data_IF_942387677956
#
_entry.id   IF_942387677956
#
_cell.length_a   1.000
_cell.length_b   1.000
_cell.length_c   1.000
_cell.angle_alpha   90.00
_cell.angle_beta   90.00
_cell.angle_gamma   90.00
#
_symmetry.space_group_name_H-M   'P 1'
#
loop_
_entity.id
_entity.type
_entity.pdbx_description
1 polymer ?
#
# COMPACT_ATOMS: atom_id res chain seq x y z
N UNK A 1 37.30 -23.57 0.56
CA UNK A 1 36.24 -23.72 0.10
C UNK A 1 35.37 -22.53 0.29
N UNK A 2 34.59 -22.31 -0.38
CA UNK A 2 33.54 -21.17 -0.57
C UNK A 2 32.23 -21.45 0.61
N UNK A 3 31.97 -20.79 1.70
CA UNK A 3 31.07 -20.71 2.58
C UNK A 3 30.44 -19.87 2.80
N UNK A 4 29.07 -19.74 3.20
CA UNK A 4 28.23 -18.67 3.91
C UNK A 4 29.03 -17.93 4.80
N UNK A 5 29.09 -16.54 4.50
CA UNK A 5 30.10 -15.68 5.42
C UNK A 5 28.84 -14.19 5.79
N UNK A 6 28.50 -14.07 6.83
CA UNK A 6 28.20 -13.16 7.03
C UNK A 6 28.16 -11.63 7.69
N UNK A 7 28.51 -10.93 6.46
CA UNK A 7 29.19 -9.46 6.61
C UNK A 7 29.13 -8.69 7.78
N UNK A 8 27.72 -8.75 8.07
CA UNK A 8 27.55 -8.52 9.87
C UNK A 8 28.05 -9.03 11.04
N UNK A 9 28.51 -9.70 11.22
CA UNK A 9 29.19 -10.73 12.01
C UNK A 9 30.81 -10.89 11.97
N UNK A 10 31.14 -11.17 10.73
CA UNK A 10 32.65 -11.50 10.10
C UNK A 10 33.28 -10.61 9.74
N UNK A 11 32.67 -9.84 8.71
CA UNK A 11 33.24 -8.68 7.91
C UNK A 11 33.35 -7.07 8.75
N UNK A 12 32.17 -7.04 8.93
CA UNK A 12 32.38 -5.15 9.45
C UNK A 12 33.07 -5.19 11.43
N UNK A 13 33.36 -6.04 11.72
CA UNK A 13 33.93 -6.28 13.44
C UNK A 13 35.34 -6.27 12.62
N UNK A 14 36.10 -6.45 11.81
CA UNK A 14 37.32 -6.51 11.29
C UNK A 14 37.48 -5.36 10.78
N UNK A 15 37.07 -5.01 9.81
CA UNK A 15 36.60 -3.52 9.06
C UNK A 15 36.59 -2.28 10.06
N UNK A 16 35.78 -2.57 11.43
CA UNK A 16 35.57 -1.35 11.63
C UNK A 16 37.02 -1.60 13.42
N UNK A 17 37.94 -2.85 13.33
CA UNK A 17 39.12 -2.63 13.90
C UNK A 17 40.34 -2.37 13.13
N UNK A 18 39.87 -2.44 11.94
CA UNK A 18 41.18 -1.65 10.95
C UNK A 18 40.99 -0.10 10.69
N UNK A 19 40.00 0.45 11.18
CA UNK A 19 39.29 1.97 11.04
C UNK A 19 38.73 2.23 9.50
N UNK A 20 38.49 1.20 8.64
CA UNK A 20 38.32 1.08 7.81
C UNK A 20 36.32 1.47 7.76
N UNK A 21 35.69 1.17 8.26
CA UNK A 21 34.40 1.71 8.11
C UNK A 21 33.98 2.72 8.63
N UNK A 22 33.17 3.69 7.76
CA UNK A 22 32.78 5.22 7.94
C UNK A 22 31.11 4.59 7.94
N UNK A 23 30.59 5.89 8.18
CA UNK A 23 29.50 6.26 7.85
C UNK A 23 28.93 7.61 7.46
N UNK A 24 27.78 7.53 6.88
CA UNK A 24 27.08 9.05 6.37
C UNK A 24 25.82 8.94 6.87
N UNK A 25 25.38 10.18 7.66
CA UNK A 25 24.44 10.39 8.22
C UNK A 25 23.65 10.82 6.44
N UNK A 26 22.22 9.97 6.61
CA UNK A 26 21.13 9.93 5.46
C UNK A 26 20.09 11.55 5.69
N UNK A 27 20.70 11.99 4.62
CA UNK A 27 19.34 13.09 4.44
C UNK A 27 18.07 13.36 4.29
N UNK A 28 17.18 12.81 4.80
CA UNK A 28 15.72 12.18 4.77
C UNK A 28 15.33 11.14 5.56
N UNK A 29 14.18 10.20 5.17
CA UNK A 29 13.97 9.32 5.58
C UNK A 29 14.65 7.92 5.08
N UNK A 30 14.17 7.02 6.55
CA UNK A 30 14.96 5.63 5.88
C UNK A 30 14.20 4.71 6.95
N UNK A 31 13.46 3.94 6.31
CA UNK A 31 12.27 2.95 7.22
C UNK A 31 12.49 1.19 6.43
N UNK A 32 12.63 0.48 7.65
CA UNK A 32 13.21 -0.58 7.12
C UNK A 32 11.54 -1.68 7.14
N UNK A 33 11.51 -2.09 6.08
CA UNK A 33 9.90 -2.47 5.53
C UNK A 33 9.96 -4.34 5.22
N UNK A 34 9.27 -4.80 6.64
CA UNK A 34 9.75 -6.45 6.61
C UNK A 34 7.75 -7.05 7.11
N UNK A 35 6.93 -6.10 7.00
CA UNK A 35 5.18 -5.97 7.48
C UNK A 35 4.64 -5.10 6.20
N UNK A 36 3.39 -5.70 5.79
CA UNK A 36 2.55 -4.96 5.11
C UNK A 36 2.06 -3.38 6.22
N UNK A 37 2.28 -3.55 7.56
CA UNK A 37 1.84 -2.26 7.99
C UNK A 37 3.02 -1.14 8.27
N UNK A 38 4.08 -1.77 7.92
CA UNK A 38 5.15 -0.87 7.52
C UNK A 38 5.22 -0.54 6.54
N UNK A 39 5.05 -1.28 5.40
CA UNK A 39 4.96 -0.74 3.61
C UNK A 39 3.89 0.23 4.04
N UNK A 40 2.41 0.27 4.31
CA UNK A 40 1.51 1.47 4.18
C UNK A 40 2.59 2.72 5.10
N UNK A 41 3.16 2.36 6.32
CA UNK A 41 4.06 3.56 7.39
C UNK A 41 5.20 3.89 6.19
N UNK A 42 5.60 3.77 5.50
CA UNK A 42 6.68 3.78 4.64
C UNK A 42 6.28 4.39 3.31
N UNK A 43 5.13 4.49 2.96
CA UNK A 43 3.99 4.99 1.86
C UNK A 43 3.94 6.42 2.28
N UNK A 44 3.10 6.44 3.81
CA UNK A 44 2.73 7.63 4.32
C UNK A 44 4.07 8.89 4.39
N UNK A 45 5.56 8.23 5.15
CA UNK A 45 6.52 8.82 4.95
C UNK A 45 7.09 9.25 3.87
N UNK A 46 7.03 8.90 2.52
CA UNK A 46 7.14 8.80 1.12
C UNK A 46 6.30 9.99 0.78
N UNK A 47 5.48 9.55 0.63
CA UNK A 47 4.00 10.93 0.58
C UNK A 47 4.44 12.37 1.12
N UNK A 48 4.49 11.99 2.62
CA UNK A 48 5.15 13.58 3.20
C UNK A 48 6.44 13.77 1.97
N UNK A 49 7.65 13.35 2.16
CA UNK A 49 8.82 13.86 1.84
C UNK A 49 8.34 14.37 0.16
N UNK A 50 7.59 13.52 -0.45
CA UNK A 50 6.80 14.08 -1.89
C UNK A 50 6.27 15.89 -1.86
N UNK A 51 5.60 15.78 -0.63
CA UNK A 51 4.85 16.51 -0.45
C UNK A 51 5.80 17.85 -0.02
N UNK A 52 7.31 17.67 0.79
CA UNK A 52 7.81 18.55 1.04
C UNK A 52 8.91 18.96 -0.19
N UNK A 53 9.00 18.05 -1.32
CA UNK A 53 9.85 18.18 -2.09
C UNK A 53 9.57 18.31 -3.76
N UNK A 54 8.45 18.13 -4.20
CA UNK A 54 8.17 17.74 -4.95
C UNK A 54 6.29 17.81 -5.26
N UNK A 55 6.02 18.43 -4.80
CA UNK A 55 4.46 19.04 -4.19
C UNK A 55 3.43 18.79 -5.53
N UNK A 56 4.01 19.03 -7.04
CA UNK A 56 3.63 18.84 -8.38
C UNK A 56 3.08 17.46 -8.60
N UNK A 57 3.93 16.70 -7.92
CA UNK A 57 3.49 15.47 -8.66
C UNK A 57 2.22 14.57 -7.50
N UNK A 58 2.01 15.14 -6.64
CA UNK A 58 0.45 15.25 -5.86
C UNK A 58 -0.21 15.47 -6.58
N UNK A 59 -1.48 14.22 -6.83
CA UNK A 59 -2.67 14.81 -7.41
C UNK A 59 -3.66 15.60 -6.36
N UNK A 60 -4.30 16.40 -6.60
CA UNK A 60 -5.34 17.37 -6.39
C UNK A 60 -6.56 17.68 -7.35
N UNK A 61 -7.58 17.96 -6.60
CA UNK A 61 -8.82 18.26 -7.30
C UNK A 61 -9.99 18.05 -6.20
N UNK A 62 -11.50 17.82 -6.60
CA UNK A 62 -12.42 18.04 -5.88
C UNK A 62 -12.36 16.17 -4.85
N UNK A 63 -12.62 16.39 -3.78
CA UNK A 63 -12.75 15.48 -2.98
C UNK A 63 -11.51 14.58 -2.81
N UNK A 64 -10.39 14.98 -2.81
CA UNK A 64 -9.05 14.53 -2.83
C UNK A 64 -8.91 15.42 -1.22
N UNK A 65 -7.99 14.63 -0.63
CA UNK A 65 -7.59 15.15 1.05
C UNK A 65 -5.85 14.75 1.12
N UNK A 66 -5.32 15.53 1.63
CA UNK A 66 -3.78 15.69 1.88
C UNK A 66 -2.90 14.97 0.95
N UNK A 67 -2.59 14.04 0.90
CA UNK A 67 -1.08 13.68 -0.15
C UNK A 67 -1.60 12.14 -0.94
N UNK A 68 -2.16 12.54 -1.92
CA UNK A 68 -2.43 11.42 -3.22
C UNK A 68 -1.51 11.65 -4.27
N UNK A 69 -1.07 10.64 -4.65
CA UNK A 69 -0.46 10.13 -5.75
C UNK A 69 -1.59 8.83 -6.46
N UNK A 70 -1.41 9.47 -8.08
CA UNK A 70 -2.17 8.87 -9.14
C UNK A 70 -1.86 8.53 -9.99
N UNK A 71 -1.38 7.90 -10.81
CA UNK A 71 -1.11 7.39 -11.91
C UNK A 71 -1.91 8.19 -12.82
N UNK A 72 -1.25 8.92 -14.15
CA UNK A 72 -2.35 9.68 -15.31
C UNK A 72 -3.39 8.77 -15.80
N UNK A 73 -3.11 7.48 -15.87
CA UNK A 73 -4.05 6.74 -16.49
C UNK A 73 -5.21 6.07 -15.89
N UNK A 74 -5.02 6.16 -14.54
CA UNK A 74 -6.33 5.59 -13.78
C UNK A 74 -7.35 6.49 -14.17
N UNK A 75 -8.65 6.17 -13.57
CA UNK A 75 -9.82 6.70 -13.56
C UNK A 75 -10.42 6.55 -12.49
N UNK A 76 -10.86 7.69 -11.80
CA UNK A 76 -11.66 8.02 -10.85
C UNK A 76 -13.16 8.52 -10.94
N UNK A 77 -13.92 7.84 -10.34
CA UNK A 77 -15.55 7.99 -10.70
C UNK A 77 -16.00 9.90 -10.13
N UNK A 78 -17.41 10.02 -9.57
CA UNK A 78 -17.81 11.21 -9.40
C UNK A 78 -18.22 10.45 -7.28
N UNK A 79 -17.87 11.55 -6.88
CA UNK A 79 -18.20 11.74 -5.57
C UNK A 79 -17.37 10.64 -4.64
N UNK A 80 -16.05 10.54 -4.82
CA UNK A 80 -14.81 9.96 -4.10
C UNK A 80 -14.49 11.16 -3.06
N UNK A 81 -13.53 10.34 -2.35
CA UNK A 81 -13.30 10.65 -1.06
C UNK A 81 -12.01 10.14 -1.54
N UNK A 82 -10.87 10.41 -1.54
CA UNK A 82 -9.53 9.82 -1.55
C UNK A 82 -7.85 10.59 -1.19
N UNK A 83 -7.77 9.87 0.38
CA UNK A 83 -7.31 10.33 1.18
C UNK A 83 -7.32 10.94 2.60
N UNK A 84 -6.66 10.75 3.46
CA UNK A 84 -4.83 11.01 3.44
C UNK A 84 -4.28 10.07 2.68
N UNK A 85 -3.22 10.08 2.46
CA UNK A 85 -2.27 9.15 2.17
C UNK A 85 -1.97 8.06 1.37
N UNK A 86 -2.54 8.01 0.26
CA UNK A 86 -3.19 6.95 -0.82
C UNK A 86 -2.34 7.16 -2.42
N UNK A 87 -1.51 5.74 -2.67
CA UNK A 87 -1.20 5.72 -3.91
C UNK A 87 -2.61 4.87 -4.75
N UNK A 88 -2.49 5.14 -6.30
CA UNK A 88 -2.97 4.95 -7.34
C UNK A 88 -2.89 4.88 -8.10
N UNK A 89 -1.98 3.02 -8.54
CA UNK A 89 -1.38 2.23 -9.75
C UNK A 89 -2.12 2.72 -10.71
N UNK A 90 -1.16 2.58 -12.15
CA UNK A 90 -1.48 2.42 -13.35
C UNK A 90 -3.00 1.42 -13.96
N UNK A 91 -4.01 2.10 -14.66
CA UNK A 91 -5.31 1.20 -15.45
C UNK A 91 -6.02 1.22 -14.03
N UNK A 92 -5.87 1.56 -12.83
CA UNK A 92 -6.98 1.10 -11.42
C UNK A 92 -8.25 1.96 -12.16
N UNK A 93 -9.32 1.41 -11.80
CA UNK A 93 -10.81 1.96 -11.59
C UNK A 93 -11.33 2.47 -10.42
N UNK A 94 -11.05 3.16 -9.88
CA UNK A 94 -11.90 3.67 -8.66
C UNK A 94 -13.41 4.18 -9.53
N UNK A 95 -14.69 3.99 -8.46
CA UNK A 95 -16.14 3.66 -9.34
C UNK A 95 -16.75 4.46 -8.19
N UNK A 96 -17.80 5.17 -8.60
CA UNK A 96 -18.95 6.07 -7.78
C UNK A 96 -18.63 6.27 -6.19
N UNK A 97 -18.60 7.35 -5.62
CA UNK A 97 -18.83 7.55 -4.19
C UNK A 97 -17.47 6.44 -3.63
N UNK A 98 -16.93 6.00 -4.09
CA UNK A 98 -15.90 5.40 -3.31
C UNK A 98 -15.47 6.10 -2.08
N UNK A 99 -14.37 5.50 -0.89
CA UNK A 99 -13.59 6.02 0.16
C UNK A 99 -12.33 5.47 0.19
N UNK A 100 -11.05 6.24 -0.14
CA UNK A 100 -10.10 5.37 0.27
C UNK A 100 -9.18 6.38 1.11
N UNK A 101 -8.14 5.67 2.17
CA UNK A 101 -7.77 6.76 3.11
C UNK A 101 -6.37 5.17 3.47
N UNK A 102 -5.47 6.08 3.87
CA UNK A 102 -3.92 5.54 4.09
C UNK A 102 -4.03 3.96 3.19
N UNK A 103 -3.98 4.12 2.29
CA UNK A 103 -3.64 2.66 1.19
C UNK A 103 -2.82 2.57 -0.01
N UNK A 104 -2.75 1.44 -0.34
CA UNK A 104 -1.92 1.25 -2.01
C UNK A 104 -2.72 0.82 -2.87
N UNK A 105 -3.51 1.55 -4.12
CA UNK A 105 -4.32 0.37 -4.92
C UNK A 105 -3.16 0.35 -5.74
N UNK A 106 -2.44 -0.94 -6.40
CA UNK A 106 -2.06 -1.53 -7.40
C UNK A 106 -2.54 -1.76 -8.58
N UNK A 107 -1.80 -1.84 -9.62
CA UNK A 107 -2.23 -1.72 -11.17
C UNK A 107 -3.17 -2.29 -11.64
N UNK A 108 -3.95 -2.25 -11.83
CA UNK A 108 -4.68 -2.81 -12.80
C UNK A 108 -6.65 -3.12 -12.10
N UNK A 109 -6.28 -3.13 -10.95
CA UNK A 109 -7.20 -3.32 -9.69
C UNK A 109 -8.81 -2.27 -10.00
N UNK A 110 -9.62 -2.67 -9.37
CA UNK A 110 -11.02 -1.91 -9.52
C UNK A 110 -11.34 -1.99 -8.28
N UNK A 111 -12.04 -1.10 -7.71
CA UNK A 111 -12.53 -1.13 -6.59
C UNK A 111 -14.10 -0.45 -6.94
N UNK A 112 -14.56 -0.95 -6.99
CA UNK A 112 -16.34 -0.80 -6.87
C UNK A 112 -17.29 0.55 -6.39
N UNK A 113 -18.38 0.64 -6.87
CA UNK A 113 -19.40 2.07 -6.38
C UNK A 113 -19.43 1.79 -4.77
N UNK A 114 -19.60 3.22 -4.08
CA UNK A 114 -19.75 3.17 -2.20
C UNK A 114 -18.63 2.05 -1.46
N UNK A 115 -17.70 1.45 -1.92
CA UNK A 115 -16.56 0.90 -1.03
C UNK A 115 -16.05 1.76 -0.31
N UNK A 116 -15.71 0.87 0.97
CA UNK A 116 -14.76 1.92 2.19
C UNK A 116 -13.56 1.34 2.17
N UNK A 117 -12.23 1.89 1.91
CA UNK A 117 -10.79 1.20 2.47
C UNK A 117 -10.47 2.11 3.43
N UNK A 118 -9.55 1.37 4.45
CA UNK A 118 -8.62 2.26 5.11
C UNK A 118 -7.41 1.65 5.39
N UNK A 119 -6.37 1.58 5.48
CA UNK A 119 -5.08 1.36 5.38
C UNK A 119 -5.43 -0.45 5.32
N UNK A 120 -5.02 -0.10 4.11
CA UNK A 120 -5.36 -1.61 3.15
C UNK A 120 -4.12 -1.10 1.93
N UNK A 121 -3.83 -2.70 1.29
CA UNK A 121 -3.27 -2.88 0.42
C UNK A 121 -4.03 -3.81 -1.10
N UNK A 122 -4.28 -3.16 -2.17
CA UNK A 122 -5.16 -3.87 -2.76
C UNK A 122 -4.16 -3.97 -3.48
N UNK A 123 -4.26 -5.50 -4.44
CA UNK A 123 -2.91 -6.36 -5.22
C UNK A 123 -3.21 -5.80 -6.89
N UNK A 124 -2.61 -6.15 -7.61
CA UNK A 124 -2.48 -6.02 -8.96
C UNK A 124 -3.87 -6.88 -9.16
N UNK A 125 -4.05 -6.33 -10.54
CA UNK A 125 -5.62 -6.80 -11.21
C UNK A 125 -6.92 -7.04 -10.20
N UNK A 126 -6.85 -7.03 -8.82
CA UNK A 126 -7.63 -7.20 -7.66
C UNK A 126 -9.24 -6.87 -8.43
N UNK A 127 -10.08 -6.88 -8.06
CA UNK A 127 -11.99 -6.47 -7.92
C UNK A 127 -12.79 -6.52 -6.29
N UNK A 128 -12.33 -5.37 -6.15
CA UNK A 128 -13.36 -4.80 -4.62
C UNK A 128 -14.64 -4.90 -5.27
N UNK A 129 -15.47 -5.63 -4.48
CA UNK A 129 -17.18 -5.44 -5.20
C UNK A 129 -17.46 -4.15 -4.54
N UNK A 130 -19.09 -3.51 -4.75
CA UNK A 130 -19.88 -2.75 -4.28
C UNK A 130 -19.72 -2.53 -2.79
N UNK A 131 -20.06 -1.73 -2.23
CA UNK A 131 -20.31 -1.47 -0.93
C UNK A 131 -19.06 -2.40 0.74
N UNK A 132 -18.24 -3.04 -0.27
CA UNK A 132 -17.11 -3.24 0.39
C UNK A 132 -16.40 -2.59 1.69
N UNK A 133 -16.29 -2.97 2.63
CA UNK A 133 -15.83 -2.13 4.16
C UNK A 133 -14.61 -3.14 4.35
N UNK A 134 -13.19 -2.42 3.69
CA UNK A 134 -11.92 -2.98 4.11
C UNK A 134 -11.22 -2.55 5.31
N UNK A 135 -10.34 -2.35 6.25
CA UNK A 135 -9.52 -1.89 7.28
C UNK A 135 -8.49 -2.80 7.85
N UNK A 136 -7.95 -2.29 8.88
CA UNK A 136 -7.22 -2.94 9.65
C UNK A 136 -5.69 -3.84 8.59
N UNK A 137 -5.23 -2.91 7.89
CA UNK A 137 -3.89 -4.17 7.39
C UNK A 137 -4.19 -4.70 6.82
N UNK A 138 -5.60 -5.11 6.27
CA UNK A 138 -6.29 -5.86 4.81
C UNK A 138 -5.27 -5.83 3.39
N UNK A 139 -4.45 -6.86 3.05
CA UNK A 139 -3.97 -7.73 2.33
C UNK A 139 -4.55 -7.92 1.06
N UNK A 140 -4.72 -7.82 -0.35
CA UNK A 140 -4.84 -8.41 -0.95
C UNK A 140 -3.79 -8.71 -2.31
N UNK A 141 -3.61 -10.28 -2.54
CA UNK A 141 -2.88 -10.33 -3.67
C UNK A 141 -2.99 -10.12 -4.83
N UNK A 142 -2.29 -10.71 -5.95
CA UNK A 142 -3.08 -10.55 -7.42
C UNK A 142 -4.26 -11.31 -7.51
N UNK A 143 -5.09 -10.59 -8.39
CA UNK A 143 -6.25 -11.24 -9.13
C UNK A 143 -7.13 -12.14 -7.98
N UNK A 144 -7.33 -10.89 -6.92
CA UNK A 144 -8.27 -11.45 -5.78
C UNK A 144 -9.60 -10.24 -6.32
N UNK A 145 -10.59 -11.54 -6.19
CA UNK A 145 -12.06 -10.51 -5.90
C UNK A 145 -12.95 -10.88 -4.71
N UNK A 146 -12.95 -9.77 -4.29
CA UNK A 146 -13.69 -9.76 -2.95
C UNK A 146 -15.28 -9.21 -3.56
N UNK A 147 -16.10 -10.39 -3.08
CA UNK A 147 -17.94 -9.75 -3.70
C UNK A 147 -18.41 -8.79 -3.45
N UNK A 148 -19.31 -8.33 -3.47
CA UNK A 148 -20.08 -6.71 -3.19
C UNK A 148 -20.90 -7.45 -1.84
N UNK A 149 -20.69 -6.40 -0.62
CA UNK A 149 -21.36 -5.72 0.59
C UNK A 149 -20.20 -7.33 1.60
N UNK A 150 -19.07 -7.07 1.28
CA UNK A 150 -18.51 -7.68 2.38
C UNK A 150 -17.56 -7.13 3.14
N UNK A 151 -17.64 -7.26 4.49
CA UNK A 151 -16.48 -6.71 5.33
C UNK A 151 -15.11 -6.78 5.96
N UNK A 152 -14.15 -7.06 5.38
CA UNK A 152 -12.62 -7.55 6.07
C UNK A 152 -11.82 -6.70 6.72
N UNK A 153 -11.43 -7.74 7.30
CA UNK A 153 -10.83 -6.83 8.93
C UNK A 153 -9.28 -7.47 9.22
N UNK A 154 -8.01 -6.84 8.82
CA UNK A 154 -7.09 -7.70 9.01
C UNK A 154 -6.51 -9.25 7.91
N UNK A 155 -7.45 -8.57 7.30
CA UNK A 155 -7.20 -10.15 5.97
C UNK A 155 -5.83 -10.05 5.17
N UNK A 156 -5.51 -11.17 5.21
CA UNK A 156 -3.91 -11.06 4.18
C UNK A 156 -4.59 -12.54 3.06
N UNK A 157 -4.87 -11.85 2.27
CA UNK A 157 -5.57 -12.58 0.87
C UNK A 157 -4.38 -12.98 -0.04
N UNK A 158 -3.97 -14.52 0.10
CA UNK A 158 -3.26 -15.23 -0.71
C UNK A 158 -3.81 -14.87 -2.65
N UNK A 159 -2.75 -14.72 -3.64
CA UNK A 159 -3.25 -14.70 -5.31
C UNK A 159 -4.55 -15.42 -5.46
N UNK A 160 -5.53 -14.98 -6.51
CA UNK A 160 -6.06 -15.69 -7.48
C UNK A 160 -7.46 -16.36 -6.02
N UNK A 161 -7.70 -15.49 -5.37
CA UNK A 161 -8.87 -16.44 -4.56
C UNK A 161 -10.04 -14.98 -4.87
N UNK A 162 -11.31 -15.77 -4.64
CA UNK A 162 -12.53 -15.30 -4.42
C UNK A 162 -12.87 -15.82 -3.45
N UNK A 163 -13.39 -13.97 -2.20
CA UNK A 163 -14.10 -13.74 -0.91
C UNK A 163 -15.30 -13.38 -1.10
N UNK A 164 -15.89 -14.93 -1.09
CA UNK A 164 -17.49 -14.78 -0.85
C UNK A 164 -17.94 -14.56 0.41
N UNK A 165 -17.71 -14.41 2.03
CA UNK A 165 -17.83 -14.30 2.53
C UNK A 165 -17.41 -13.40 3.40
N UNK A 166 -17.86 -12.25 4.55
CA UNK A 166 -17.15 -11.41 5.18
C UNK A 166 -15.68 -11.86 6.33
N UNK A 167 -14.86 -11.21 7.01
CA UNK A 167 -13.64 -11.95 7.46
C UNK A 167 -13.45 -10.73 8.59
N UNK A 168 -14.40 -10.79 9.68
CA UNK A 168 -14.48 -9.92 11.11
C UNK A 168 -13.29 -9.66 11.54
N UNK A 169 -12.70 -10.98 11.56
CA UNK A 169 -11.49 -11.34 12.43
C UNK A 169 -9.85 -11.29 11.31
N UNK A 170 -9.19 -10.76 11.88
CA UNK A 170 -7.47 -10.43 11.38
C UNK A 170 -7.20 -12.57 10.91
N UNK A 171 -7.19 -12.96 9.07
CA UNK A 171 -6.88 -14.15 9.21
C UNK A 171 -6.05 -13.94 7.75
N UNK A 172 -5.48 -15.17 7.97
CA UNK A 172 -4.65 -15.25 6.58
C UNK A 172 -5.68 -16.46 5.49
N UNK A 173 -5.81 -16.17 3.90
CA UNK A 173 -6.82 -16.81 3.38
C UNK A 173 -5.84 -17.07 2.59
N UNK A 174 -5.58 -18.64 2.88
CA UNK A 174 -5.09 -19.36 1.19
C UNK A 174 -5.76 -19.72 0.41
#
# INVERSE_FOLDING_TARGET
QLRPTSIEKEIFPAMAQEGQLYAMELQGFWMDIGQPKDFLTGMCMYLQALRAQHPEKLHSGPGVVGNVLVDPSAKIGANCVIGPNVTIGAGVVVEDGVRIKRCTVLEGARIRSHSWLESCIVGWSCSVGQWVRMENVTVLGEDVIVNDELYLNGANVLPHKSITESVPEPRIIM
#
